data_IF_705424270908
#
_entry.id   IF_705424270908
#
_cell.length_a   1.000
_cell.length_b   1.000
_cell.length_c   1.000
_cell.angle_alpha   90.00
_cell.angle_beta   90.00
_cell.angle_gamma   90.00
#
_symmetry.space_group_name_H-M   'P 1'
#
loop_
_entity.id
_entity.type
_entity.pdbx_description
1 polymer ?
#
# COMPACT_ATOMS: atom_id res chain seq x y z
N UNK A 1 9.59 3.35 -5.15
CA UNK A 1 8.26 3.04 -5.08
C UNK A 1 7.81 3.70 -6.49
N UNK A 2 8.18 5.16 -6.88
CA UNK A 2 7.46 5.91 -8.15
C UNK A 2 8.23 5.95 -8.85
N UNK A 3 9.02 4.62 -9.45
CA UNK A 3 9.53 4.55 -10.90
C UNK A 3 9.04 4.06 -11.96
N UNK A 4 8.08 3.79 -12.23
CA UNK A 4 7.01 3.93 -13.63
C UNK A 4 5.95 4.24 -13.59
N UNK A 5 5.44 4.67 -12.92
CA UNK A 5 4.05 5.16 -12.80
C UNK A 5 3.63 6.23 -14.05
N UNK A 6 4.64 6.85 -14.47
CA UNK A 6 4.39 7.97 -15.67
C UNK A 6 4.58 7.22 -17.19
N UNK A 7 5.07 6.19 -16.94
CA UNK A 7 5.34 5.41 -17.99
C UNK A 7 4.22 4.49 -18.55
N UNK A 8 3.51 3.98 -17.36
CA UNK A 8 2.14 3.31 -17.46
C UNK A 8 0.70 3.61 -17.65
N UNK A 9 1.20 4.98 -17.01
CA UNK A 9 -0.08 6.15 -17.46
C UNK A 9 0.52 6.72 -18.46
N UNK A 10 1.12 6.98 -19.44
CA UNK A 10 1.38 7.48 -20.86
C UNK A 10 0.67 6.17 -21.89
N UNK A 11 1.84 4.87 -21.71
CA UNK A 11 1.27 4.03 -22.49
C UNK A 11 0.03 3.48 -22.27
N UNK A 12 -0.19 3.20 -21.28
CA UNK A 12 -2.01 2.54 -21.32
C UNK A 12 -3.42 3.67 -21.05
N UNK A 13 -2.96 4.44 -20.63
CA UNK A 13 -3.80 6.00 -20.57
C UNK A 13 -4.66 5.49 -19.60
N UNK A 14 -4.11 4.96 -18.53
CA UNK A 14 -4.98 4.51 -17.13
C UNK A 14 -4.16 6.11 -16.13
N UNK A 15 -5.48 6.43 -15.15
CA UNK A 15 -5.57 7.56 -14.40
C UNK A 15 -4.62 6.82 -13.06
N UNK A 16 -3.38 7.36 -12.67
CA UNK A 16 -2.96 7.82 -11.36
C UNK A 16 -3.35 8.68 -9.89
N UNK A 17 -3.91 6.81 -9.33
CA UNK A 17 -4.55 7.12 -7.97
C UNK A 17 -3.26 7.28 -6.93
N UNK A 18 -3.57 8.36 -5.73
CA UNK A 18 -2.53 8.38 -4.74
C UNK A 18 -3.45 9.11 -3.73
N UNK A 19 -3.12 8.58 -2.04
CA UNK A 19 -3.30 9.17 -1.00
C UNK A 19 -2.96 10.39 -0.76
N UNK A 20 -3.47 11.27 -0.46
CA UNK A 20 -3.57 12.90 0.00
C UNK A 20 -1.85 12.91 0.76
N UNK A 21 -1.85 12.56 1.75
CA UNK A 21 -0.95 11.83 2.59
C UNK A 21 0.32 11.82 2.35
N UNK A 22 0.34 11.39 1.11
CA UNK A 22 1.67 11.11 0.58
C UNK A 22 2.30 11.85 -0.80
N UNK A 23 1.49 13.15 -0.88
CA UNK A 23 2.12 14.10 -1.80
C UNK A 23 3.41 14.57 -1.79
N UNK A 24 3.66 14.55 -0.06
CA UNK A 24 5.17 14.89 -0.13
C UNK A 24 6.10 13.52 -0.83
N UNK A 25 6.02 12.59 -0.53
CA UNK A 25 6.77 11.67 -1.00
C UNK A 25 6.80 11.63 -2.45
N UNK A 26 6.10 11.62 -3.41
CA UNK A 26 5.38 11.78 -4.60
C UNK A 26 6.61 13.11 -5.12
N UNK A 27 6.40 14.37 -4.26
CA UNK A 27 7.24 15.35 -4.64
C UNK A 27 8.67 15.38 -4.34
N UNK A 28 9.02 14.46 -3.20
CA UNK A 28 10.83 14.32 -3.01
C UNK A 28 10.97 13.25 -3.86
N UNK A 29 9.95 12.68 -4.52
CA UNK A 29 10.63 11.11 -5.52
C UNK A 29 11.56 11.60 -6.42
N UNK A 30 11.63 12.61 -7.39
CA UNK A 30 12.53 13.19 -8.39
C UNK A 30 14.06 13.45 -7.51
N UNK A 31 13.99 13.70 -6.65
CA UNK A 31 15.40 14.14 -5.47
C UNK A 31 16.13 13.11 -5.27
N UNK A 32 15.25 11.80 -4.60
CA UNK A 32 15.68 10.66 -4.34
C UNK A 32 16.04 9.48 -5.83
N UNK A 33 15.31 9.68 -6.66
CA UNK A 33 15.61 8.83 -7.80
C UNK A 33 17.00 9.84 -8.27
N UNK A 34 17.37 10.33 -8.13
CA UNK A 34 19.07 10.97 -8.63
C UNK A 34 20.12 10.51 -8.11
N UNK A 35 19.73 10.09 -6.61
CA UNK A 35 20.35 9.87 -5.04
C UNK A 35 20.44 8.18 -5.41
N UNK A 36 19.51 7.73 -6.16
CA UNK A 36 19.42 5.73 -6.09
C UNK A 36 20.44 5.94 -7.26
N UNK A 37 20.46 6.57 -8.17
CA UNK A 37 21.03 6.42 -9.17
C UNK A 37 20.37 5.99 -11.04
N UNK A 38 19.08 6.52 -10.59
CA UNK A 38 18.04 6.91 -11.73
C UNK A 38 17.61 8.55 -12.31
N UNK A 39 18.64 8.73 -12.98
CA UNK A 39 19.01 10.12 -13.55
C UNK A 39 17.45 10.67 -14.65
N UNK A 40 16.86 9.14 -15.26
CA UNK A 40 15.54 9.61 -16.26
C UNK A 40 14.18 9.53 -15.67
N UNK A 41 14.09 9.80 -14.07
CA UNK A 41 12.95 9.71 -13.67
C UNK A 41 12.14 10.72 -13.78
N UNK A 42 10.95 10.28 -14.20
CA UNK A 42 9.90 11.43 -14.78
C UNK A 42 9.25 11.26 -13.52
N UNK A 43 8.46 12.78 -12.80
CA UNK A 43 7.68 12.72 -11.94
C UNK A 43 5.87 12.66 -12.79
N UNK A 44 5.30 11.66 -11.78
CA UNK A 44 3.86 11.80 -12.26
C UNK A 44 2.70 12.70 -11.50
N UNK A 45 2.31 13.19 -12.47
CA UNK A 45 0.89 13.91 -11.85
C UNK A 45 -0.12 12.49 -11.40
N UNK A 46 -0.58 12.90 -10.39
CA UNK A 46 -1.51 12.27 -9.78
C UNK A 46 -3.50 13.17 -10.37
N UNK A 47 -4.03 11.70 -10.99
CA UNK A 47 -4.86 11.87 -11.48
C UNK A 47 -6.05 11.82 -10.68
N UNK A 48 -6.19 10.99 -9.72
CA UNK A 48 -7.39 11.07 -8.78
C UNK A 48 -6.54 10.75 -7.41
N UNK A 49 -7.14 11.04 -6.53
CA UNK A 49 -7.25 11.36 -5.06
C UNK A 49 -7.81 10.31 -4.84
N UNK A 50 -7.33 9.70 -3.77
CA UNK A 50 -7.60 8.06 -2.59
C UNK A 50 -8.79 8.96 -1.64
N UNK A 51 -9.91 8.38 -1.27
CA UNK A 51 -10.50 9.11 -0.17
C UNK A 51 -10.34 7.80 1.14
N UNK A 52 -10.43 7.93 2.22
CA UNK A 52 -10.84 7.28 3.48
C UNK A 52 -12.10 6.57 3.03
N UNK A 53 -11.77 5.09 2.82
CA UNK A 53 -12.79 4.12 2.93
C UNK A 53 -13.57 4.33 1.88
N UNK A 54 -13.09 4.87 0.26
CA UNK A 54 -13.36 4.50 -0.90
C UNK A 54 -13.90 3.11 -1.21
N UNK A 55 -15.13 3.18 -2.14
CA UNK A 55 -15.17 1.83 -3.20
C UNK A 55 -14.83 2.29 -4.56
N UNK A 56 -13.56 1.30 -5.04
CA UNK A 56 -13.57 1.58 -6.94
C UNK A 56 -14.15 0.59 -7.63
N UNK A 57 -14.74 0.68 -8.47
CA UNK A 57 -15.39 -0.22 -9.71
C UNK A 57 -14.20 0.27 -10.73
N UNK A 58 -13.75 -1.40 -10.82
CA UNK A 58 -12.60 -1.53 -11.87
C UNK A 58 -13.44 -2.64 -12.94
N UNK A 59 -14.24 -2.66 -13.82
CA UNK A 59 -15.51 -3.39 -14.47
C UNK A 59 -16.14 -3.89 -13.68
N UNK A 60 -15.99 -5.13 -13.04
CA UNK A 60 -17.30 -6.18 -12.34
C UNK A 60 -16.84 -6.45 -11.07
N UNK A 61 -15.26 -6.15 -11.11
CA UNK A 61 -14.28 -6.21 -9.69
C UNK A 61 -14.76 -5.09 -8.37
N UNK A 62 -15.37 -5.28 -7.10
CA UNK A 62 -15.54 -3.69 -6.26
C UNK A 62 -14.13 -4.07 -5.57
N UNK A 63 -13.28 -2.44 -5.38
CA UNK A 63 -11.99 -2.54 -4.66
C UNK A 63 -12.48 -1.86 -3.26
N UNK A 64 -12.33 -2.54 -1.79
CA UNK A 64 -12.68 -1.71 -1.04
C UNK A 64 -10.77 -0.66 -0.79
N UNK A 65 -10.80 0.45 -0.22
CA UNK A 65 -9.74 1.41 -0.23
C UNK A 65 -9.62 0.96 1.62
N UNK A 66 -8.69 0.59 1.64
CA UNK A 66 -8.12 0.58 3.03
C UNK A 66 -7.14 1.33 3.57
N UNK A 67 -7.17 2.58 4.45
CA UNK A 67 -6.25 3.95 4.87
C UNK A 67 -5.42 2.86 6.11
N UNK A 68 -4.54 2.78 5.72
CA UNK A 68 -3.42 1.61 6.45
C UNK A 68 -1.82 2.58 6.64
N UNK A 69 -2.17 3.66 7.11
CA UNK A 69 -0.77 4.62 7.07
C UNK A 69 -0.14 3.82 8.47
N UNK A 70 1.53 4.29 8.04
CA UNK A 70 2.98 3.45 8.57
C UNK A 70 3.96 3.61 7.94
N UNK A 71 3.83 2.63 7.12
CA UNK A 71 4.88 2.47 6.40
C UNK A 71 5.27 3.60 5.56
N UNK A 72 4.44 4.35 4.73
CA UNK A 72 4.19 5.35 4.18
C UNK A 72 2.96 6.38 4.98
N UNK A 73 2.55 7.72 5.53
CA UNK A 73 1.85 8.61 5.90
C UNK A 73 0.46 8.23 5.35
N UNK A 74 0.51 8.27 3.83
CA UNK A 74 -0.88 8.03 2.72
C UNK A 74 -0.97 6.76 2.13
N UNK A 75 -0.64 5.41 3.32
CA UNK A 75 -0.37 4.10 3.02
C UNK A 75 -1.87 4.04 2.74
N UNK A 76 -2.33 2.74 1.24
CA UNK A 76 -3.71 2.09 1.27
C UNK A 76 -3.62 0.79 1.01
N UNK A 77 -4.70 -0.14 1.55
CA UNK A 77 -4.26 -1.42 0.99
C UNK A 77 -5.57 -1.47 0.31
N UNK A 78 -6.00 -2.65 -0.92
CA UNK A 78 -6.92 -2.86 -1.78
C UNK A 78 -7.43 -3.95 -1.87
N UNK A 79 -8.67 -3.94 -0.65
CA UNK A 79 -9.25 -5.31 -0.62
C UNK A 79 -10.21 -5.89 -1.41
N UNK A 80 -10.14 -6.35 -2.34
CA UNK A 80 -11.33 -7.40 -3.11
C UNK A 80 -11.65 -8.41 -2.20
N UNK A 81 -13.04 -8.14 -1.35
CA UNK A 81 -13.92 -8.66 -0.40
C UNK A 81 -14.44 -9.98 -1.15
N UNK A 82 -15.25 -9.70 -2.43
CA UNK A 82 -15.53 -11.06 -3.13
C UNK A 82 -14.71 -12.29 -3.41
N UNK A 83 -13.65 -11.92 -3.85
CA UNK A 83 -12.55 -12.53 -3.76
C UNK A 83 -11.76 -12.98 -2.72
N UNK A 84 -11.80 -12.22 -1.71
CA UNK A 84 -10.80 -12.91 -0.43
C UNK A 84 -9.33 -12.29 -0.87
N UNK A 85 -9.30 -11.41 -1.70
CA UNK A 85 -7.96 -11.14 -1.72
C UNK A 85 -7.64 -9.71 -1.09
N UNK A 86 -6.31 -9.53 -0.47
CA UNK A 86 -5.76 -7.52 -0.54
C UNK A 86 -4.11 -7.69 -1.25
N UNK A 87 -4.56 -6.48 -1.19
CA UNK A 87 -2.93 -6.36 -1.75
C UNK A 87 -2.16 -5.25 -0.55
N UNK A 88 -1.73 -5.26 -0.05
CA UNK A 88 -1.87 -4.10 1.16
C UNK A 88 0.01 -3.66 1.15
N UNK A 89 0.45 -3.71 -0.28
CA UNK A 89 1.93 -2.96 -0.22
C UNK A 89 2.92 -3.71 0.27
N UNK A 90 3.34 -2.32 1.34
CA UNK A 90 4.48 -3.16 2.34
C UNK A 90 3.76 -2.49 3.81
N UNK A 91 3.09 -3.15 4.20
CA UNK A 91 1.79 -3.62 5.14
C UNK A 91 2.53 -4.44 6.18
N UNK A 92 1.62 -5.28 5.83
CA UNK A 92 1.81 -6.85 6.46
C UNK A 92 2.70 -7.81 5.50
N UNK A 93 3.44 -8.53 5.77
CA UNK A 93 4.32 -9.55 4.80
C UNK A 93 4.56 -10.99 5.99
N UNK A 94 4.82 -11.83 5.05
CA UNK A 94 4.79 -13.25 5.66
C UNK A 94 5.75 -13.33 7.24
N UNK A 95 5.28 -13.27 8.39
CA UNK A 95 5.90 -13.24 9.33
C UNK A 95 7.04 -12.07 9.45
N UNK A 96 6.78 -11.12 8.87
CA UNK A 96 6.83 -9.87 9.28
C UNK A 96 5.59 -8.72 8.86
N UNK A 97 6.46 -7.15 8.97
CA UNK A 97 5.64 -6.18 8.65
C UNK A 97 6.82 -5.42 8.06
N UNK A 98 6.35 -4.10 7.56
CA UNK A 98 6.98 -3.06 6.77
C UNK A 98 7.79 -2.26 7.63
N UNK A 99 8.76 -1.58 6.91
CA UNK A 99 9.69 -0.79 8.14
C UNK A 99 8.90 0.40 8.13
N UNK A 100 9.54 1.36 9.09
CA UNK A 100 9.32 2.55 9.55
C UNK A 100 10.26 3.42 9.75
N UNK A 101 11.35 2.88 9.36
CA UNK A 101 12.87 3.93 9.69
C UNK A 101 13.15 5.02 8.54
N UNK A 102 11.97 5.03 7.67
CA UNK A 102 12.08 6.33 6.79
C UNK A 102 11.93 7.67 7.61
N UNK A 103 11.82 8.84 7.15
CA UNK A 103 11.21 9.94 7.67
C UNK A 103 10.07 9.70 6.79
N UNK A 104 9.01 10.30 7.96
CA UNK A 104 7.42 10.20 7.33
C UNK A 104 6.98 9.30 7.96
N UNK A 105 7.43 8.13 8.33
CA UNK A 105 7.09 6.35 8.77
C UNK A 105 6.53 6.96 10.31
N UNK A 106 5.81 5.73 10.98
CA UNK A 106 5.39 5.29 11.77
C UNK A 106 5.23 4.11 12.56
N UNK A 107 5.33 3.60 13.21
CA UNK A 107 5.54 2.22 14.13
C UNK A 107 4.60 1.90 14.33
N UNK A 108 3.83 2.91 15.35
CA UNK A 108 2.54 2.99 15.99
C UNK A 108 1.61 2.72 15.49
N UNK A 109 1.31 3.74 14.34
CA UNK A 109 0.19 3.72 13.08
C UNK A 109 0.65 2.21 12.29
N UNK A 110 1.75 1.74 11.84
CA UNK A 110 1.71 0.59 11.40
C UNK A 110 0.81 -0.32 12.20
N UNK A 111 1.27 -0.51 13.18
CA UNK A 111 0.68 -1.56 14.21
C UNK A 111 -0.51 -1.40 14.35
N UNK A 112 -0.79 -0.35 14.99
CA UNK A 112 -2.44 0.03 14.92
C UNK A 112 -3.55 -0.24 13.25
N UNK A 113 -2.52 0.19 12.31
CA UNK A 113 -3.41 0.05 10.92
C UNK A 113 -3.81 -1.63 10.70
N UNK A 114 -2.36 -2.63 10.96
CA UNK A 114 -2.79 -3.96 10.83
C UNK A 114 -3.79 -4.27 11.99
N UNK A 115 -3.66 -4.26 13.22
CA UNK A 115 -4.70 -4.89 13.95
C UNK A 115 -6.08 -3.95 13.69
N UNK A 116 -6.34 -2.88 13.26
CA UNK A 116 -7.37 -2.20 13.21
C UNK A 116 -8.20 -2.11 11.92
N UNK A 117 -7.30 -2.28 11.05
CA UNK A 117 -7.87 -2.63 9.29
C UNK A 117 -7.89 -4.51 9.17
N UNK A 118 -6.36 -4.68 9.30
CA UNK A 118 -6.06 -5.84 8.40
C UNK A 118 -6.52 -6.99 8.98
N UNK A 119 -6.77 -7.37 10.69
CA UNK A 119 -6.43 -8.35 11.38
C UNK A 119 -8.25 -7.96 11.44
N UNK A 120 -9.15 -7.54 11.51
CA UNK A 120 -10.52 -7.48 11.25
C UNK A 120 -11.18 -8.14 10.22
N UNK A 121 -10.47 -8.44 8.73
CA UNK A 121 -10.84 -9.75 7.28
C UNK A 121 -10.83 -10.52 8.20
N UNK A 122 -11.73 -11.49 7.04
CA UNK A 122 -11.65 -13.11 7.69
C UNK A 122 -10.16 -13.49 7.71
N UNK A 123 -10.18 -14.60 8.22
CA UNK A 123 -8.81 -15.17 7.88
C UNK A 123 -8.43 -15.98 6.83
N UNK A 124 -9.23 -16.54 6.03
CA UNK A 124 -8.98 -17.00 4.90
C UNK A 124 -8.87 -16.34 4.05
N UNK A 125 -8.60 -14.40 4.15
CA UNK A 125 -8.38 -13.75 3.30
C UNK A 125 -6.57 -13.80 2.52
N UNK A 126 -6.15 -14.10 1.27
CA UNK A 126 -4.88 -14.08 0.88
C UNK A 126 -4.52 -12.38 0.76
N UNK A 127 -3.41 -12.78 1.46
CA UNK A 127 -2.64 -11.28 1.45
C UNK A 127 -1.56 -11.47 0.37
N UNK A 128 -1.53 -10.11 -0.54
CA UNK A 128 -0.22 -10.12 -1.54
C UNK A 128 0.58 -8.98 -0.96
N UNK A 129 1.85 -9.17 -0.43
CA UNK A 129 2.32 -7.87 -0.02
C UNK A 129 2.94 -7.54 -1.25
N UNK A 130 4.21 -6.18 -1.00
CA UNK A 130 4.36 -5.56 -2.09
C UNK A 130 5.91 -6.37 -2.45
N UNK A 131 6.19 -7.23 -1.42
CA UNK A 131 7.75 -7.80 -1.37
C UNK A 131 7.51 -9.19 -0.93
N UNK A 132 8.10 -10.55 -1.27
CA UNK A 132 7.73 -11.83 -1.03
C UNK A 132 7.09 -12.31 -1.15
N UNK A 133 6.72 -13.66 -0.76
CA UNK A 133 5.55 -14.36 -0.77
C UNK A 133 4.34 -14.37 -0.46
N UNK A 134 2.64 -14.79 -0.57
CA UNK A 134 1.38 -14.29 -0.32
C UNK A 134 1.39 -15.10 1.62
N UNK A 135 0.85 -14.62 2.02
CA UNK A 135 0.25 -15.07 3.60
C UNK A 135 -1.14 -15.01 3.75
N UNK A 136 -2.01 -15.87 4.44
CA UNK A 136 -3.15 -15.41 5.24
C UNK A 136 -3.29 -14.08 6.34
N UNK A 137 -4.48 -13.66 6.43
CA UNK A 137 -4.90 -12.65 7.34
C UNK A 137 -4.36 -14.15 8.79
N UNK A 138 -5.59 -14.88 9.06
CA UNK A 138 -5.08 -16.05 9.64
C UNK A 138 -3.77 -16.59 10.41
N UNK A 139 -2.99 -16.65 9.59
CA UNK A 139 -1.39 -16.94 9.36
C UNK A 139 -1.04 -15.65 10.02
N UNK A 140 -1.03 -14.78 9.62
CA UNK A 140 -0.23 -13.48 10.40
C UNK A 140 -0.89 -13.25 11.64
N UNK A 141 -2.11 -13.08 12.39
CA UNK A 141 -2.98 -13.44 13.38
C UNK A 141 -1.97 -14.41 14.48
N UNK A 142 -1.92 -15.30 14.19
CA UNK A 142 -1.41 -16.01 15.03
C UNK A 142 0.05 -16.15 15.15
N UNK A 143 0.78 -16.23 14.12
CA UNK A 143 2.31 -16.65 13.79
C UNK A 143 3.02 -15.28 13.53
N UNK A 144 2.79 -14.02 13.72
CA UNK A 144 3.61 -12.83 13.09
C UNK A 144 4.54 -12.38 14.86
N UNK A 145 5.46 -12.28 14.28
CA UNK A 145 6.33 -12.04 15.34
C UNK A 145 6.30 -10.45 15.82
N UNK A 146 5.92 -9.57 15.16
CA UNK A 146 6.05 -8.19 15.05
C UNK A 146 4.62 -7.62 15.42
N UNK A 147 3.46 -8.05 15.44
CA UNK A 147 2.55 -7.49 15.76
C UNK A 147 1.42 -8.75 15.97
N UNK A 148 0.64 -8.56 17.48
CA UNK A 148 0.05 -9.60 18.19
C UNK A 148 -1.80 -8.99 17.61
N UNK A 149 -2.27 -10.03 17.39
CA UNK A 149 -4.06 -9.68 16.89
C UNK A 149 -4.57 -9.64 18.39
#
# INVERSE_FOLDING_TARGET
MYKRQEYFRQEYKIPFYLHPKDEPLLKDAASRAQVYGFPHYQASEVDVWYEDNQILQIGKMEIKILFVPGHAPGHVALYFEKEGLLFDGDVLFRRSVGRTDFPLCNHADLVKSIQTQLYTLPDSTIVYPGHGGSTTIGDEKVSNPYVKA
#
